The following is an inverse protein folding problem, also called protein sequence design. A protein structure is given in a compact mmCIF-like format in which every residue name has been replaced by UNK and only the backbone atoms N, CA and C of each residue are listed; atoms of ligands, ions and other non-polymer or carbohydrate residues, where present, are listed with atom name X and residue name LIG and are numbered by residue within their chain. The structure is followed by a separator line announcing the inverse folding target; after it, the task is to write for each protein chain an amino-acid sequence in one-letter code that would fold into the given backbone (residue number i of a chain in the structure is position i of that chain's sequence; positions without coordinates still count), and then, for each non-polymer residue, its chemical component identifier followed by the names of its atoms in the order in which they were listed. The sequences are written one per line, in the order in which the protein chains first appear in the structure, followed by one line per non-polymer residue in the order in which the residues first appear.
data_IF_182322053393
#
_entry.id   IF_182322053393
#
_cell.length_a   1.000
_cell.length_b   1.000
_cell.length_c   1.000
_cell.angle_alpha   90.00
_cell.angle_beta   90.00
_cell.angle_gamma   90.00
#
_symmetry.space_group_name_H-M   'P 1'
#
loop_
_entity.id
_entity.type
_entity.pdbx_description
1 polymer ?
#
# COMPACT_ATOMS: atom_id res chain seq x y z
N UNK A 1 -32.37 1.94 74.22
CA UNK A 1 -33.18 2.78 73.46
C UNK A 1 -31.86 4.33 73.10
N UNK A 2 -31.38 4.40 72.37
CA UNK A 2 -30.01 5.09 72.65
C UNK A 2 -29.87 6.57 72.59
N UNK A 3 -28.64 7.23 73.11
CA UNK A 3 -28.56 8.81 72.97
C UNK A 3 -27.55 8.89 72.15
N UNK A 4 -27.97 9.84 71.73
CA UNK A 4 -27.52 10.54 69.83
C UNK A 4 -25.73 11.14 70.69
N UNK A 5 -25.24 11.75 69.99
CA UNK A 5 -23.31 11.72 70.12
C UNK A 5 -23.17 12.49 69.03
N UNK A 6 -23.05 14.14 69.24
CA UNK A 6 -22.37 14.76 68.57
C UNK A 6 -21.27 14.72 67.58
N UNK A 7 -21.44 15.35 66.32
CA UNK A 7 -19.84 15.02 66.00
C UNK A 7 -19.84 16.58 65.42
N UNK A 8 -18.44 17.44 65.21
CA UNK A 8 -18.12 18.77 65.12
C UNK A 8 -17.97 19.05 63.56
N UNK A 9 -18.60 20.24 63.23
CA UNK A 9 -18.50 20.98 61.99
C UNK A 9 -16.70 21.25 61.91
N UNK A 10 -16.73 20.35 60.52
CA UNK A 10 -15.46 21.36 59.92
C UNK A 10 -15.62 22.11 58.48
N UNK A 11 -14.96 23.81 58.60
CA UNK A 11 -15.35 24.47 57.62
C UNK A 11 -13.90 24.18 56.65
N UNK A 12 -14.30 23.27 55.57
CA UNK A 12 -13.63 23.48 53.98
C UNK A 12 -12.96 24.58 53.56
N UNK A 13 -12.15 25.28 53.76
CA UNK A 13 -11.79 26.31 52.26
C UNK A 13 -11.07 25.67 51.01
N UNK A 14 -12.06 26.02 50.01
CA UNK A 14 -11.36 25.64 48.77
C UNK A 14 -10.09 26.63 48.33
N UNK A 15 -8.78 26.37 48.70
CA UNK A 15 -7.95 27.04 47.54
C UNK A 15 -7.61 25.89 46.70
N UNK A 16 -8.47 26.53 45.34
CA UNK A 16 -8.10 25.77 44.34
C UNK A 16 -6.70 26.74 43.72
N UNK A 17 -6.06 26.01 43.67
CA UNK A 17 -4.45 26.44 43.14
C UNK A 17 -4.89 26.06 42.34
N UNK A 18 -4.96 26.85 40.84
CA UNK A 18 -5.24 27.06 39.12
C UNK A 18 -3.26 26.72 38.96
N UNK A 19 -3.33 25.32 38.64
CA UNK A 19 -1.91 25.57 38.09
C UNK A 19 -2.13 26.06 36.40
N UNK A 20 -1.35 26.41 36.06
CA UNK A 20 -1.12 27.49 34.65
C UNK A 20 -0.93 26.18 33.78
N UNK A 21 -1.93 25.45 32.99
CA UNK A 21 -1.60 24.70 32.22
C UNK A 21 -1.02 25.70 31.01
N UNK A 22 0.78 25.44 30.76
CA UNK A 22 1.12 25.43 29.52
C UNK A 22 0.68 24.81 28.11
N UNK A 23 0.63 25.01 27.31
CA UNK A 23 -0.26 24.57 25.81
C UNK A 23 0.28 23.21 25.91
N UNK A 24 -0.91 22.41 26.44
CA UNK A 24 -0.66 20.40 25.84
C UNK A 24 -0.73 20.26 24.58
N UNK A 25 -1.18 21.31 23.88
CA UNK A 25 -1.44 20.57 22.26
C UNK A 25 -0.27 20.34 21.57
N UNK A 26 0.48 21.08 21.39
CA UNK A 26 2.16 20.96 20.61
C UNK A 26 2.85 19.78 21.13
N UNK A 27 2.92 19.66 22.32
CA UNK A 27 3.39 18.12 23.02
C UNK A 27 2.43 16.91 22.40
N UNK A 28 0.84 17.15 22.48
CA UNK A 28 0.35 15.53 22.09
C UNK A 28 0.43 15.47 20.62
N UNK A 29 0.35 16.88 19.77
CA UNK A 29 0.61 16.71 17.77
C UNK A 29 1.73 16.30 18.09
N UNK A 30 2.47 16.91 18.55
CA UNK A 30 4.48 16.05 18.18
C UNK A 30 4.60 14.31 18.72
N UNK A 31 3.96 13.88 19.23
CA UNK A 31 4.05 13.18 19.92
C UNK A 31 3.34 11.72 19.24
N UNK A 32 1.95 12.18 18.88
CA UNK A 32 0.79 11.64 17.86
C UNK A 32 1.63 11.41 16.30
N UNK A 33 2.52 12.50 15.66
CA UNK A 33 3.22 12.79 14.68
C UNK A 33 4.66 11.76 14.51
N UNK A 34 5.03 11.56 15.62
CA UNK A 34 6.22 11.20 16.43
C UNK A 34 6.08 9.51 16.26
N UNK A 35 4.71 9.10 16.72
CA UNK A 35 4.48 7.83 17.10
C UNK A 35 3.81 7.15 15.71
N UNK A 36 3.12 7.87 14.84
CA UNK A 36 2.93 7.77 13.11
C UNK A 36 4.27 7.46 12.62
N UNK A 37 5.35 8.36 12.13
CA UNK A 37 6.42 8.16 11.55
C UNK A 37 6.87 6.90 12.24
N UNK A 38 7.33 6.86 13.40
CA UNK A 38 8.46 5.47 14.05
C UNK A 38 7.55 3.78 13.61
N UNK A 39 6.46 3.95 13.52
CA UNK A 39 5.47 2.73 13.03
C UNK A 39 5.88 2.95 11.50
N UNK A 40 5.69 3.56 11.10
CA UNK A 40 5.54 3.51 8.96
C UNK A 40 6.89 3.18 9.36
N UNK A 41 7.81 3.50 9.87
CA UNK A 41 9.46 2.75 8.95
C UNK A 41 9.70 2.43 10.03
N UNK A 42 9.31 1.09 11.00
CA UNK A 42 9.40 0.04 11.37
C UNK A 42 8.72 -1.15 10.51
N UNK A 43 7.13 -0.50 9.80
CA UNK A 43 6.69 -1.51 8.84
C UNK A 43 7.23 -1.97 7.49
N UNK A 44 7.44 -0.68 7.09
CA UNK A 44 8.25 -0.36 5.66
C UNK A 44 9.69 -1.29 5.77
N UNK A 45 10.75 -0.85 7.19
CA UNK A 45 11.86 -1.77 7.09
C UNK A 45 11.05 -3.49 7.09
N UNK A 46 10.76 -3.92 8.13
CA UNK A 46 9.98 -5.06 8.13
C UNK A 46 9.40 -5.75 6.47
N UNK A 47 8.91 -4.81 5.79
CA UNK A 47 8.59 -5.13 4.65
C UNK A 47 9.95 -5.39 3.25
N UNK A 48 10.71 -4.33 3.74
CA UNK A 48 12.36 -4.21 3.12
C UNK A 48 12.73 -5.88 3.52
N UNK A 49 12.89 -6.00 4.76
CA UNK A 49 13.68 -7.16 4.95
C UNK A 49 13.05 -8.56 3.89
N UNK A 50 11.74 -8.46 3.81
CA UNK A 50 10.84 -9.87 3.32
C UNK A 50 11.24 -8.99 1.39
N UNK A 51 11.71 -8.25 1.01
CA UNK A 51 11.81 -8.09 -0.25
C UNK A 51 13.61 -8.33 -0.14
N UNK A 52 14.42 -7.89 0.52
CA UNK A 52 15.74 -8.57 0.81
C UNK A 52 15.82 -9.94 0.49
N UNK A 53 15.00 -10.77 1.30
CA UNK A 53 15.17 -12.23 1.28
C UNK A 53 14.58 -13.01 -0.01
N UNK A 54 13.64 -12.60 -0.33
CA UNK A 54 13.25 -12.59 -1.26
C UNK A 54 13.80 -13.06 -3.05
N UNK A 55 14.66 -11.75 -3.05
CA UNK A 55 15.71 -11.01 -4.37
C UNK A 55 16.64 -12.20 -3.76
N UNK A 56 17.30 -12.51 -2.64
CA UNK A 56 18.47 -13.82 -2.91
C UNK A 56 18.09 -15.10 -3.51
N UNK A 57 19.29 -15.77 -3.82
CA UNK A 57 19.12 -16.92 -4.63
C UNK A 57 19.66 -18.07 -3.37
N UNK A 58 18.32 -18.81 -2.90
CA UNK A 58 18.75 -19.55 -2.15
C UNK A 58 19.04 -20.58 -2.52
N UNK A 59 19.71 -21.88 -1.61
CA UNK A 59 19.99 -23.13 -2.33
C UNK A 59 18.45 -24.24 -2.40
N UNK A 60 17.50 -24.37 -1.37
CA UNK A 60 16.89 -24.78 -1.19
C UNK A 60 15.08 -23.63 -1.07
N UNK A 61 13.82 -24.26 -1.05
CA UNK A 61 13.30 -23.47 -0.65
C UNK A 61 12.99 -23.20 0.45
N UNK A 62 13.36 -24.29 1.27
CA UNK A 62 13.77 -24.54 2.53
C UNK A 62 14.56 -23.37 3.24
N UNK A 63 15.62 -23.22 2.93
CA UNK A 63 16.48 -22.44 3.57
C UNK A 63 16.15 -20.87 3.25
N UNK A 64 15.31 -20.55 2.69
CA UNK A 64 14.64 -19.37 2.03
C UNK A 64 13.56 -19.48 3.34
N UNK A 65 12.70 -20.08 3.60
CA UNK A 65 11.65 -20.20 4.64
C UNK A 65 12.47 -20.05 6.19
N UNK A 66 13.13 -20.64 6.20
CA UNK A 66 13.45 -20.73 7.57
C UNK A 66 14.83 -19.55 8.16
N UNK A 67 14.98 -18.75 6.58
CA UNK A 67 15.36 -17.50 6.92
C UNK A 67 14.25 -16.51 7.18
N UNK A 68 13.27 -16.41 7.00
CA UNK A 68 11.94 -15.86 7.39
C UNK A 68 11.20 -16.45 9.11
N UNK A 69 11.39 -18.02 8.80
CA UNK A 69 11.06 -18.48 10.23
C UNK A 69 11.99 -17.64 11.83
N UNK A 70 13.14 -18.00 11.27
CA UNK A 70 13.70 -16.72 12.65
C UNK A 70 13.56 -15.35 12.90
N UNK A 71 12.29 -14.75 12.14
CA UNK A 71 12.18 -13.25 11.87
C UNK A 71 10.97 -13.13 12.74
N UNK A 72 10.75 -12.49 13.25
CA UNK A 72 9.40 -11.74 14.13
C UNK A 72 9.01 -10.82 13.46
N UNK A 73 9.07 -10.67 12.18
CA UNK A 73 8.60 -9.99 10.98
C UNK A 73 6.80 -9.75 11.61
N UNK A 74 6.19 -10.80 10.99
CA UNK A 74 5.17 -10.52 11.30
C UNK A 74 3.93 -9.80 12.60
N UNK A 75 4.93 -10.22 13.78
CA UNK A 75 4.94 -9.67 15.22
C UNK A 75 5.51 -8.18 15.63
N UNK A 76 6.41 -7.87 14.52
CA UNK A 76 6.87 -6.39 14.07
C UNK A 76 5.45 -5.59 14.18
N UNK A 77 5.42 -6.26 12.51
CA UNK A 77 4.10 -5.55 11.87
C UNK A 77 3.14 -5.30 12.16
N UNK A 78 2.59 -6.55 13.46
CA UNK A 78 1.46 -6.43 13.86
C UNK A 78 1.57 -5.78 15.48
N UNK A 79 2.55 -5.64 15.91
CA UNK A 79 2.51 -3.99 17.03
C UNK A 79 2.88 -2.93 16.66
N UNK A 80 3.51 -2.64 15.65
CA UNK A 80 3.78 -1.48 15.23
C UNK A 80 1.94 -0.34 14.55
N UNK A 81 1.08 -1.34 13.82
CA UNK A 81 0.08 -1.44 13.67
C UNK A 81 -1.10 -0.84 14.79
N UNK A 82 -0.46 -2.02 15.81
CA UNK A 82 -1.31 -2.13 16.98
C UNK A 82 -1.57 -0.86 17.35
N UNK A 83 0.24 -0.32 18.02
CA UNK A 83 0.28 1.11 18.51
C UNK A 83 -0.59 2.17 18.02
N UNK A 84 -0.56 2.36 16.39
CA UNK A 84 -1.26 2.83 15.54
C UNK A 84 -2.37 3.31 16.08
N UNK A 85 -3.51 1.77 16.36
CA UNK A 85 -4.35 2.18 16.55
C UNK A 85 -5.12 2.20 17.76
N UNK A 86 -4.20 2.10 18.67
CA UNK A 86 -4.13 3.14 20.46
C UNK A 86 -3.53 4.34 20.26
N UNK A 87 -2.96 5.20 19.25
CA UNK A 87 -2.87 6.43 19.46
C UNK A 87 -4.49 7.54 19.65
N UNK A 88 -4.21 8.96 20.64
CA UNK A 88 -5.16 9.42 20.66
C UNK A 88 -5.00 10.66 19.24
N UNK A 89 -5.75 10.92 18.46
CA UNK A 89 -5.16 11.96 17.70
C UNK A 89 -5.04 13.06 17.94
N UNK A 90 -4.72 14.24 18.35
CA UNK A 90 -5.08 15.62 18.06
C UNK A 90 -6.66 16.20 17.08
N UNK A 91 -7.59 16.98 17.34
CA UNK A 91 -9.38 16.95 16.77
C UNK A 91 -8.44 17.34 15.58
N UNK A 92 -7.58 17.88 15.11
CA UNK A 92 -7.50 18.43 13.39
C UNK A 92 -7.27 17.16 12.84
N UNK A 93 -6.33 15.55 13.24
CA UNK A 93 -6.60 14.65 12.42
C UNK A 93 -7.33 13.45 12.98
N UNK A 94 -8.50 13.91 13.64
CA UNK A 94 -9.67 12.90 14.27
C UNK A 94 -9.95 11.74 13.02
N UNK A 95 -10.50 12.38 11.76
CA UNK A 95 -11.29 11.77 10.60
C UNK A 95 -9.76 10.86 10.04
N UNK A 96 -8.68 11.55 9.71
CA UNK A 96 -7.76 10.98 8.67
C UNK A 96 -7.30 9.57 9.90
N UNK A 97 -7.58 9.86 11.38
CA UNK A 97 -6.75 8.98 12.02
C UNK A 97 -8.08 7.61 12.40
N UNK A 98 -9.25 7.85 11.77
CA UNK A 98 -10.23 6.84 12.08
C UNK A 98 -10.13 6.07 10.43
N UNK A 99 -9.61 6.65 9.22
CA UNK A 99 -9.06 6.03 8.07
C UNK A 99 -7.82 5.27 8.23
N UNK A 100 -6.72 5.56 8.82
CA UNK A 100 -5.39 4.74 9.77
C UNK A 100 -6.11 3.79 10.38
N UNK A 101 -7.25 3.44 11.74
CA UNK A 101 -7.21 2.29 12.09
C UNK A 101 -8.57 1.42 11.35
N UNK A 102 -9.71 1.73 10.57
CA UNK A 102 -9.62 0.66 9.96
C UNK A 102 -8.63 0.33 8.93
N UNK A 103 -8.20 0.93 7.85
CA UNK A 103 -6.92 0.36 7.19
C UNK A 103 -5.79 -0.40 7.88
N UNK A 104 -5.46 0.04 9.35
CA UNK A 104 -4.52 -0.64 10.24
C UNK A 104 -5.36 -1.88 10.26
N UNK A 105 -6.32 -2.17 10.65
CA UNK A 105 -6.78 -3.61 10.86
C UNK A 105 -7.22 -4.77 9.98
N UNK A 106 -6.97 -3.42 8.86
CA UNK A 106 -7.14 -5.21 7.47
C UNK A 106 -5.35 -5.55 7.21
N UNK A 107 -4.46 -4.34 7.67
CA UNK A 107 -3.07 -4.79 7.13
C UNK A 107 -2.57 -5.56 8.25
N UNK A 108 -3.24 -5.24 9.56
CA UNK A 108 -3.21 -6.81 11.27
C UNK A 108 -3.31 -7.76 10.13
N UNK A 109 -4.69 -8.31 9.56
CA UNK A 109 -4.99 -9.48 9.17
C UNK A 109 -4.48 -10.48 8.09
N UNK A 110 -3.57 -9.41 7.13
CA UNK A 110 -2.24 -9.41 5.93
C UNK A 110 -1.42 -9.84 6.68
N UNK A 111 -0.78 -9.26 8.12
CA UNK A 111 0.22 -9.94 8.70
C UNK A 111 0.16 -11.34 9.49
N UNK A 112 -1.42 -11.70 9.73
CA UNK A 112 -1.63 -13.37 10.18
C UNK A 112 -1.78 -13.74 8.99
N UNK A 113 -1.74 -13.26 8.10
CA UNK A 113 -2.20 -14.55 6.87
C UNK A 113 -0.82 -14.63 6.73
N UNK A 114 0.50 -13.96 6.07
CA UNK A 114 1.60 -13.70 6.22
C UNK A 114 2.52 -15.06 7.25
N UNK A 115 1.74 -14.82 8.62
CA UNK A 115 2.55 -15.80 9.79
C UNK A 115 1.82 -17.36 9.35
N UNK A 116 0.66 -17.54 9.19
CA UNK A 116 0.28 -18.66 9.05
C UNK A 116 0.83 -19.62 8.04
N UNK A 117 1.03 -18.50 6.61
CA UNK A 117 1.91 -19.42 5.15
C UNK A 117 3.20 -19.54 6.12
N UNK A 118 3.92 -18.82 6.45
CA UNK A 118 5.48 -18.97 7.00
C UNK A 118 5.34 -20.27 7.79
N UNK A 119 4.35 -20.41 8.47
CA UNK A 119 4.45 -21.41 9.87
C UNK A 119 3.93 -22.96 8.96
N UNK A 120 2.97 -22.98 7.97
CA UNK A 120 2.64 -23.70 6.95
C UNK A 120 4.03 -24.14 5.85
N UNK A 121 4.87 -23.55 5.70
CA UNK A 121 6.07 -23.48 4.70
C UNK A 121 5.28 -23.05 3.59
N UNK A 122 4.14 -22.93 3.54
CA UNK A 122 3.53 -22.07 2.16
C UNK A 122 3.85 -20.80 1.49
N UNK A 123 5.10 -20.80 0.84
CA UNK A 123 5.69 -20.08 -0.06
C UNK A 123 4.90 -19.05 -1.07
N UNK A 124 4.01 -19.72 -1.51
CA UNK A 124 2.84 -19.37 -2.44
C UNK A 124 1.69 -18.34 -1.91
N UNK A 125 1.51 -19.01 -0.94
CA UNK A 125 0.60 -18.55 0.12
C UNK A 125 1.19 -16.79 0.92
N UNK A 126 2.54 -17.68 1.30
CA UNK A 126 3.42 -16.25 1.62
C UNK A 126 3.29 -15.30 0.40
N UNK A 127 3.61 -15.24 -0.83
CA UNK A 127 3.61 -14.55 -1.56
C UNK A 127 2.11 -13.32 -1.57
N UNK A 128 1.41 -14.30 -1.94
CA UNK A 128 -0.14 -13.91 -1.58
C UNK A 128 -0.61 -12.79 -0.61
N UNK A 129 -0.27 -13.13 0.68
CA UNK A 129 0.40 -12.56 1.76
C UNK A 129 0.53 -11.49 2.11
N UNK A 130 1.93 -11.30 1.20
CA UNK A 130 2.89 -10.12 1.23
C UNK A 130 1.88 -9.09 -0.13
N UNK A 131 1.81 -9.00 -1.34
CA UNK A 131 1.15 -8.78 -2.41
C UNK A 131 0.04 -7.87 -1.47
N UNK A 132 -1.27 -8.70 -1.24
CA UNK A 132 -2.35 -8.26 -0.28
C UNK A 132 -1.65 -7.16 0.82
N UNK A 133 -1.03 -7.12 1.51
CA UNK A 133 -0.32 -6.62 2.66
C UNK A 133 0.04 -5.10 2.16
N UNK A 134 0.59 -5.22 0.64
CA UNK A 134 1.88 -3.63 1.07
C UNK A 134 0.45 -3.31 -0.28
N UNK A 135 -0.75 -3.99 -1.20
CA UNK A 135 -1.56 -3.09 -1.97
C UNK A 135 -2.27 -2.17 -0.49
N UNK A 136 -2.66 -3.04 0.20
CA UNK A 136 -3.20 -2.02 1.68
C UNK A 136 -3.05 -1.23 2.52
N UNK A 137 -1.44 -1.61 2.94
CA UNK A 137 -0.52 -0.48 3.74
C UNK A 137 -0.62 0.83 2.74
N UNK A 138 0.11 0.37 0.97
CA UNK A 138 0.09 1.38 0.22
C UNK A 138 -1.42 2.48 0.40
N UNK A 139 -2.56 1.84 0.25
CA UNK A 139 -4.14 2.29 0.09
C UNK A 139 -4.03 3.08 1.03
N UNK A 140 -3.40 2.87 2.27
CA UNK A 140 -3.77 3.46 3.52
C UNK A 140 -2.94 4.84 3.48
N UNK A 141 -2.03 4.83 2.96
CA UNK A 141 -0.82 6.33 2.56
C UNK A 141 -1.47 6.81 1.62
N UNK A 142 -2.60 6.59 0.32
CA UNK A 142 -3.26 7.51 -0.18
C UNK A 142 -4.19 7.97 0.29
N UNK A 143 -4.60 7.70 1.48
CA UNK A 143 -5.82 8.42 2.62
C UNK A 143 -5.35 9.54 3.31
N UNK A 144 -3.77 9.78 2.94
CA UNK A 144 -3.41 10.63 3.91
C UNK A 144 -4.10 12.14 3.54
N UNK A 145 -4.07 13.42 4.40
CA UNK A 145 -4.30 14.54 4.22
C UNK A 145 -2.80 15.27 3.56
N UNK A 146 -2.75 16.03 2.86
CA UNK A 146 -1.65 16.72 2.35
C UNK A 146 -1.09 16.70 3.24
N UNK A 147 -1.69 17.85 4.52
CA UNK A 147 -1.09 18.43 5.84
C UNK A 147 -0.64 17.06 7.04
N UNK A 148 -1.23 15.91 6.85
CA UNK A 148 -1.00 14.95 7.57
C UNK A 148 0.71 14.38 7.06
N UNK A 149 0.45 14.39 5.58
CA UNK A 149 1.80 13.97 4.66
C UNK A 149 2.99 15.08 4.84
N UNK A 150 2.25 16.68 5.10
CA UNK A 150 3.24 17.38 5.25
C UNK A 150 4.13 16.92 6.60
N UNK A 151 3.01 16.72 7.52
CA UNK A 151 3.63 16.52 8.89
C UNK A 151 4.36 15.36 8.81
N UNK A 152 4.45 14.05 8.56
CA UNK A 152 4.72 12.90 8.40
C UNK A 152 6.59 12.80 7.02
N UNK A 153 6.95 14.30 6.88
CA UNK A 153 7.70 13.99 6.08
C UNK A 153 7.75 13.05 4.63
N UNK A 154 6.57 12.84 4.43
CA UNK A 154 6.57 12.05 3.44
C UNK A 154 5.65 12.24 1.84
N UNK A 155 5.78 13.43 1.44
CA UNK A 155 5.29 14.42 0.88
C UNK A 155 6.02 14.39 -0.58
N UNK A 156 7.32 13.77 -0.36
CA UNK A 156 8.06 13.60 -1.87
C UNK A 156 8.26 12.15 -2.16
N UNK A 157 7.36 11.58 -1.41
CA UNK A 157 7.65 9.99 -1.70
C UNK A 157 7.00 9.65 -2.92
N UNK A 158 7.61 8.93 -4.19
CA UNK A 158 6.74 9.25 -5.57
C UNK A 158 5.95 7.65 -4.88
N UNK A 159 5.17 6.98 -4.58
CA UNK A 159 4.68 6.04 -3.68
C UNK A 159 3.25 6.64 -2.98
N UNK A 160 3.61 7.55 -2.47
CA UNK A 160 2.54 8.29 -1.92
C UNK A 160 1.49 9.48 -2.30
N UNK A 161 0.72 9.56 -2.62
CA UNK A 161 -0.28 10.44 -2.94
C UNK A 161 -0.38 11.35 -2.09
N UNK A 162 0.96 12.25 -1.45
CA UNK A 162 0.40 12.93 -0.63
C UNK A 162 -0.09 14.61 -1.19
N UNK A 163 0.93 14.76 -2.47
CA UNK A 163 0.04 16.27 -3.26
C UNK A 163 0.15 15.49 -5.16
N UNK A 164 -0.59 16.09 -5.61
CA UNK A 164 -0.91 15.96 -7.12
C UNK A 164 0.01 16.86 -7.85
N UNK A 165 1.41 16.57 -8.03
CA UNK A 165 2.30 17.43 -8.68
C UNK A 165 2.08 18.07 -10.11
N UNK A 166 0.78 17.15 -10.69
CA UNK A 166 0.77 17.60 -12.35
C UNK A 166 0.22 18.58 -12.79
N UNK A 167 0.17 19.39 -11.87
CA UNK A 167 -1.65 21.02 -12.31
C UNK A 167 -2.23 20.83 -10.91
N UNK A 168 -3.04 21.86 -11.53
CA UNK A 168 -4.52 22.67 -10.58
C UNK A 168 -5.15 21.50 -10.71
N UNK A 169 -5.81 21.08 -9.53
CA UNK A 169 -7.00 19.82 -9.65
C UNK A 169 -8.16 19.72 -10.79
N UNK A 170 -8.24 18.80 -11.25
CA UNK A 170 -9.49 18.84 -12.25
C UNK A 170 -8.84 18.87 -13.52
N UNK A 171 -7.83 19.46 -13.99
CA UNK A 171 -6.95 19.16 -15.13
C UNK A 171 -6.73 17.50 -15.66
N UNK A 172 -6.41 17.25 -17.09
CA UNK A 172 -6.09 16.22 -17.74
C UNK A 172 -4.96 15.52 -17.19
N UNK A 173 -4.08 16.42 -16.98
CA UNK A 173 -2.96 15.62 -16.22
C UNK A 173 -3.23 15.48 -15.01
N UNK A 174 -3.39 15.85 -14.24
CA UNK A 174 -3.56 16.05 -12.56
C UNK A 174 -4.54 14.54 -12.13
N UNK A 175 -5.78 14.85 -13.35
CA UNK A 175 -6.71 13.36 -13.23
C UNK A 175 -5.37 12.01 -13.53
N UNK A 176 -5.14 12.45 -14.46
CA UNK A 176 -4.12 10.78 -15.15
C UNK A 176 -3.09 10.84 -14.04
N UNK A 177 -2.57 11.56 -13.81
CA UNK A 177 -1.40 11.16 -12.42
C UNK A 177 -2.14 10.71 -11.51
N UNK A 178 -3.13 11.30 -10.98
CA UNK A 178 -3.79 10.73 -10.11
C UNK A 178 -4.57 9.26 -9.84
N UNK A 179 -4.83 9.05 -11.09
CA UNK A 179 -5.54 7.83 -11.65
C UNK A 179 -4.12 6.30 -11.74
N UNK A 180 -2.54 7.04 -12.10
CA UNK A 180 -1.86 6.16 -12.41
C UNK A 180 -1.34 5.84 -11.22
N UNK A 181 -0.67 6.75 -10.03
CA UNK A 181 -0.65 6.39 -8.60
C UNK A 181 -1.24 5.41 -8.09
N UNK A 182 -2.96 5.81 -8.22
CA UNK A 182 -3.57 4.59 -7.59
C UNK A 182 -3.57 3.37 -8.08
N UNK A 183 -3.48 3.28 -9.70
CA UNK A 183 -3.48 1.87 -10.40
C UNK A 183 -2.08 1.33 -9.90
N UNK A 184 -1.20 2.27 -9.69
CA UNK A 184 0.37 1.70 -9.60
C UNK A 184 0.24 0.86 -7.94
N UNK A 185 -0.33 1.68 -7.62
CA UNK A 185 -0.57 1.18 -5.80
C UNK A 185 -1.08 -0.28 -5.82
N UNK A 186 -2.24 -0.36 -6.58
CA UNK A 186 -3.10 -1.77 -6.55
C UNK A 186 -2.30 -2.85 -7.99
N UNK A 187 -1.28 -2.19 -8.80
CA UNK A 187 -0.90 -3.45 -9.91
C UNK A 187 0.36 -3.74 -9.06
N UNK A 188 1.27 -3.24 -9.15
CA UNK A 188 2.91 -3.26 -9.19
C UNK A 188 2.98 -4.19 -8.04
N UNK A 189 2.29 -4.24 -6.73
CA UNK A 189 2.80 -5.48 -5.75
C UNK A 189 2.56 -7.17 -6.05
N UNK A 190 1.29 -7.02 -7.13
CA UNK A 190 1.06 -8.01 -7.53
C UNK A 190 1.75 -8.82 -8.90
N UNK A 191 2.67 -8.19 -9.86
CA UNK A 191 3.57 -8.43 -10.49
C UNK A 191 5.20 -8.24 -10.53
N UNK A 192 5.35 -7.91 -9.56
CA UNK A 192 6.90 -7.13 -9.74
C UNK A 192 7.70 -7.82 -8.27
N UNK A 193 6.79 -8.88 -7.20
CA UNK A 193 7.61 -9.07 -5.85
C UNK A 193 7.19 -10.93 -6.36
N UNK A 194 8.24 -11.25 -7.10
CA UNK A 194 8.15 -13.19 -7.18
C UNK A 194 9.43 -13.27 -6.50
N UNK A 195 9.36 -14.27 -5.46
CA UNK A 195 10.70 -14.71 -4.65
C UNK A 195 11.01 -15.86 -6.04
N UNK A 196 12.79 -15.35 -6.17
CA UNK A 196 13.17 -16.35 -6.89
C UNK A 196 13.43 -17.53 -6.88
N UNK A 197 13.37 -18.04 -5.52
CA UNK A 197 13.17 -19.53 -5.04
C UNK A 197 11.35 -20.21 -5.77
N UNK A 198 10.71 -19.51 -5.83
CA UNK A 198 9.79 -20.43 -6.82
C UNK A 198 9.68 -21.21 -7.54
N UNK A 199 9.32 -22.36 -7.89
CA UNK A 199 9.14 -23.26 -8.34
C UNK A 199 8.28 -22.36 -9.99
N UNK A 200 8.73 -22.94 -11.47
CA UNK A 200 7.66 -22.80 -12.76
C UNK A 200 6.09 -22.93 -12.05
N UNK A 201 5.42 -24.05 -11.65
CA UNK A 201 4.39 -24.62 -10.96
C UNK A 201 3.87 -23.67 -9.94
N UNK A 202 4.91 -23.13 -9.21
CA UNK A 202 4.55 -22.34 -7.94
C UNK A 202 4.29 -20.77 -8.36
N UNK A 203 4.95 -20.02 -9.40
CA UNK A 203 4.81 -19.27 -10.22
C UNK A 203 3.53 -18.45 -10.54
N UNK A 204 3.21 -19.84 -11.58
CA UNK A 204 2.01 -19.85 -11.99
C UNK A 204 0.53 -19.99 -10.95
N UNK A 205 0.75 -20.64 -10.02
CA UNK A 205 -0.28 -20.79 -8.34
C UNK A 205 -0.24 -19.34 -8.58
N UNK A 206 0.92 -18.50 -7.66
CA UNK A 206 0.88 -17.37 -7.54
C UNK A 206 0.14 -15.85 -8.37
N UNK A 207 0.31 -16.17 -9.55
CA UNK A 207 -0.04 -15.90 -10.67
C UNK A 207 -1.33 -15.61 -11.17
N UNK A 208 -2.25 -16.74 -10.96
CA UNK A 208 -3.85 -17.40 -10.82
C UNK A 208 -4.73 -16.55 -9.57
N UNK A 209 -3.42 -16.69 -8.75
CA UNK A 209 -4.62 -16.48 -7.34
C UNK A 209 -4.73 -14.51 -7.33
N UNK A 210 -3.47 -13.65 -8.08
CA UNK A 210 -3.42 -12.50 -7.96
C UNK A 210 -4.10 -11.72 -9.26
N UNK A 211 -4.30 -12.61 -10.45
CA UNK A 211 -4.64 -11.61 -11.29
C UNK A 211 -6.12 -11.41 -11.39
N UNK A 212 -6.88 -11.94 -10.67
CA UNK A 212 -8.41 -11.55 -10.73
C UNK A 212 -8.53 -9.81 -9.74
N UNK A 213 -7.29 -9.43 -9.19
CA UNK A 213 -7.20 -8.29 -8.67
C UNK A 213 -6.62 -7.57 -9.73
N UNK A 214 -5.79 -7.64 -10.43
CA UNK A 214 -5.16 -7.54 -11.70
C UNK A 214 -6.18 -6.95 -13.00
N UNK A 215 -6.90 -7.50 -13.20
CA UNK A 215 -8.27 -7.34 -13.67
C UNK A 215 -8.99 -6.62 -13.65
N UNK A 216 -9.55 -6.29 -12.31
CA UNK A 216 -10.19 -5.32 -11.69
C UNK A 216 -9.66 -4.40 -10.92
N UNK A 217 -8.64 -3.64 -11.07
CA UNK A 217 -7.18 -2.42 -10.67
C UNK A 217 -7.38 -2.09 -12.58
N UNK A 218 -7.03 -2.67 -13.59
CA UNK A 218 -7.08 -2.42 -14.65
C UNK A 218 -8.44 -1.98 -15.27
N UNK A 219 -9.16 -2.98 -15.27
CA UNK A 219 -10.84 -2.07 -15.65
C UNK A 219 -10.68 -0.86 -15.59
N UNK A 220 -10.85 -0.35 -13.72
CA UNK A 220 -11.27 0.52 -12.85
C UNK A 220 -10.41 1.79 -13.77
N UNK A 221 -9.22 1.06 -13.70
CA UNK A 221 -8.25 2.45 -14.31
C UNK A 221 -8.87 2.58 -15.73
N UNK A 222 -8.47 1.55 -17.11
CA UNK A 222 -9.49 2.13 -17.86
C UNK A 222 -10.80 2.94 -17.62
N UNK A 223 -11.66 2.44 -17.57
CA UNK A 223 -13.14 3.04 -17.51
C UNK A 223 -12.95 4.55 -16.74
N UNK A 224 -11.77 4.87 -15.67
CA UNK A 224 -11.63 5.99 -15.56
C UNK A 224 -11.11 7.02 -16.64
N UNK A 225 -9.83 5.96 -17.26
CA UNK A 225 -8.94 7.20 -18.22
C UNK A 225 -9.89 7.43 -19.25
N UNK A 226 -10.73 6.27 -19.76
CA UNK A 226 -11.79 6.82 -20.85
C UNK A 226 -12.78 7.75 -21.01
N UNK A 227 -13.31 8.14 -19.27
CA UNK A 227 -14.30 9.05 -18.93
C UNK A 227 -13.22 10.94 -19.44
N UNK A 228 -11.68 10.47 -19.40
CA UNK A 228 -11.29 11.84 -19.17
C UNK A 228 -10.89 12.10 -21.22
N UNK A 229 -10.85 13.25 -21.28
CA UNK A 229 -10.88 14.16 -22.90
C UNK A 229 -9.72 14.74 -22.58
N UNK A 230 -8.69 14.08 -23.55
CA UNK A 230 -7.21 14.58 -24.03
C UNK A 230 -7.57 15.95 -24.33
N UNK A 231 -6.52 16.78 -24.18
CA UNK A 231 -5.83 17.68 -25.20
C UNK A 231 -5.45 17.43 -26.14
N UNK A 232 -5.38 18.61 -27.18
CA UNK A 232 -4.60 18.00 -28.77
C UNK A 232 -3.46 17.31 -28.46
N UNK A 233 -2.55 17.62 -27.78
CA UNK A 233 -1.08 17.34 -27.38
C UNK A 233 -0.76 16.05 -26.42
N UNK A 234 -2.16 15.33 -26.12
CA UNK A 234 -2.15 14.00 -25.38
C UNK A 234 -2.95 12.89 -25.91
N UNK A 235 -3.33 13.52 -27.05
CA UNK A 235 -4.35 12.34 -27.86
C UNK A 235 -4.24 11.05 -28.08
N UNK A 236 -2.92 10.91 -28.27
CA UNK A 236 -2.13 9.39 -28.74
C UNK A 236 -1.70 8.81 -27.74
N UNK A 237 -0.94 9.38 -26.73
CA UNK A 237 -0.73 8.91 -25.30
C UNK A 237 -1.22 8.83 -24.67
N UNK A 238 -2.84 9.28 -24.61
CA UNK A 238 -4.29 8.60 -24.06
C UNK A 238 -4.67 7.16 -24.56
N UNK A 239 -4.95 6.89 -25.95
CA UNK A 239 -5.33 5.90 -26.19
C UNK A 239 -4.20 4.71 -26.02
N UNK A 240 -2.86 5.14 -26.14
CA UNK A 240 -1.77 3.65 -25.84
C UNK A 240 -2.04 3.60 -24.42
N UNK A 241 -2.17 4.24 -23.50
CA UNK A 241 -2.46 4.22 -22.44
C UNK A 241 -3.77 3.25 -22.17
N UNK A 242 -4.54 3.34 -22.55
CA UNK A 242 -6.18 3.09 -22.79
C UNK A 242 -5.68 1.64 -23.14
N UNK A 243 -5.39 1.30 -24.08
CA UNK A 243 -4.65 0.30 -25.09
C UNK A 243 -4.12 -0.71 -24.05
N UNK A 244 -3.42 0.02 -23.19
CA UNK A 244 -2.33 -0.98 -22.16
C UNK A 244 -3.02 -1.45 -20.80
N UNK A 245 -4.05 -0.46 -20.35
CA UNK A 245 -5.17 -0.57 -19.86
C UNK A 245 -5.57 -1.83 -20.17
N UNK A 246 -6.54 -1.85 -21.33
CA UNK A 246 -7.47 -2.72 -21.71
C UNK A 246 -6.69 -4.28 -21.74
N UNK A 247 -5.90 -4.41 -22.57
CA UNK A 247 -5.23 -5.73 -23.17
C UNK A 247 -3.93 -5.94 -22.11
N UNK A 248 -3.88 -5.61 -20.74
CA UNK A 248 -3.31 -5.97 -19.22
C UNK A 248 -4.68 -6.74 -19.05
N UNK A 249 -5.67 -5.85 -18.76
CA UNK A 249 -6.94 -6.78 -17.93
C UNK A 249 -7.33 -7.71 -18.69
N UNK A 250 -7.82 -7.87 -20.19
CA UNK A 250 -7.70 -9.07 -20.81
C UNK A 250 -6.79 -10.40 -20.90
N UNK A 251 -5.29 -9.91 -20.59
CA UNK A 251 -4.22 -10.72 -20.38
C UNK A 251 -4.99 -11.62 -19.10
N UNK A 252 -4.99 -10.63 -17.79
CA UNK A 252 -5.08 -11.22 -16.41
C UNK A 252 -6.46 -11.94 -16.11
N UNK A 253 -7.10 -11.77 -17.13
CA UNK A 253 -9.04 -12.17 -17.23
C UNK A 253 -8.05 -13.32 -17.64
N UNK A 254 -7.63 -13.70 -18.87
CA UNK A 254 -6.77 -15.31 -19.51
C UNK A 254 -6.36 -15.98 -18.58
N UNK A 255 -5.29 -14.98 -17.44
CA UNK A 255 -4.41 -15.89 -16.96
C UNK A 255 -5.46 -16.28 -15.83
N UNK A 256 -6.56 -15.52 -15.45
CA UNK A 256 -7.37 -16.46 -13.85
C UNK A 256 -7.72 -17.49 -14.47
N UNK A 257 -8.73 -17.25 -15.53
CA UNK A 257 -9.46 -18.09 -16.59
C UNK A 257 -8.34 -19.74 -16.66
N UNK A 258 -7.16 -19.74 -17.30
CA UNK A 258 -6.49 -20.39 -17.30
C UNK A 258 -5.20 -21.08 -15.90
N UNK A 259 -5.24 -20.22 -14.84
CA UNK A 259 -5.06 -21.09 -13.49
C UNK A 259 -6.65 -21.70 -12.95
N UNK A 260 -7.76 -21.56 -13.43
CA UNK A 260 -8.99 -22.43 -12.36
C UNK A 260 -8.75 -23.74 -13.18
N UNK A 261 -8.24 -23.41 -14.94
CA UNK A 261 -8.63 -24.90 -15.35
C UNK A 261 -7.37 -25.89 -15.68
N UNK A 262 -6.31 -24.98 -14.67
CA UNK A 262 -5.06 -25.62 -14.56
C UNK A 262 -4.42 -25.89 -15.89
N UNK A 263 -4.15 -25.17 -16.57
CA UNK A 263 -3.76 -25.20 -17.97
C UNK A 263 -2.26 -23.99 -17.73
N UNK A 264 -1.35 -24.62 -16.81
CA UNK A 264 0.40 -24.41 -17.15
C UNK A 264 0.86 -23.38 -18.21
N UNK A 265 0.95 -24.36 -19.52
CA UNK A 265 1.22 -23.87 -20.88
C UNK A 265 0.59 -22.64 -20.65
N UNK A 266 -0.79 -22.35 -20.64
CA UNK A 266 -1.46 -21.74 -21.31
C UNK A 266 -1.07 -20.22 -20.56
N UNK A 267 -0.58 -20.26 -18.87
CA UNK A 267 -0.35 -19.28 -18.07
C UNK A 267 1.01 -18.92 -18.43
N UNK A 268 1.89 -19.62 -19.30
CA UNK A 268 3.16 -19.08 -19.49
C UNK A 268 3.23 -18.18 -20.45
N UNK A 269 2.39 -18.47 -21.75
CA UNK A 269 2.16 -17.94 -22.85
C UNK A 269 1.57 -16.96 -22.99
N UNK A 270 0.45 -16.52 -21.81
CA UNK A 270 -0.16 -15.09 -21.22
C UNK A 270 0.80 -14.26 -20.62
N UNK A 271 1.57 -14.70 -19.54
CA UNK A 271 2.78 -14.21 -18.92
C UNK A 271 3.38 -13.39 -19.74
N UNK A 272 4.08 -14.56 -20.93
CA UNK A 272 5.06 -14.08 -21.77
C UNK A 272 4.09 -12.69 -22.63
N UNK A 273 3.11 -12.55 -22.80
CA UNK A 273 2.17 -11.86 -23.72
C UNK A 273 2.03 -10.62 -22.78
N UNK A 274 1.70 -10.60 -21.44
CA UNK A 274 1.92 -9.68 -20.68
C UNK A 274 3.08 -7.91 -20.78
N UNK A 275 4.12 -9.29 -21.13
CA UNK A 275 5.75 -8.59 -21.01
C UNK A 275 5.77 -7.93 -22.09
N UNK A 276 5.50 -8.59 -23.47
CA UNK A 276 5.14 -7.72 -25.01
C UNK A 276 3.85 -6.37 -24.98
N UNK A 277 3.11 -6.64 -23.84
CA UNK A 277 1.86 -5.15 -24.24
C UNK A 277 2.91 -4.18 -23.40
N UNK A 278 3.18 -4.56 -22.34
CA UNK A 278 4.17 -3.71 -21.41
C UNK A 278 5.02 -3.24 -22.13
N UNK A 279 5.93 -4.11 -22.69
CA UNK A 279 7.29 -2.61 -23.84
C UNK A 279 6.72 -2.87 -24.63
N UNK A 280 5.62 -2.60 -25.43
CA UNK A 280 4.83 -2.19 -26.51
C UNK A 280 4.23 -0.50 -25.97
N UNK A 281 3.49 -0.60 -25.03
CA UNK A 281 3.32 0.51 -24.65
C UNK A 281 4.25 1.31 -24.15
N UNK A 282 5.27 1.15 -23.20
CA UNK A 282 6.32 2.10 -23.15
C UNK A 282 7.75 2.49 -24.35
N UNK A 283 7.24 1.41 -25.64
CA UNK A 283 8.28 2.04 -26.47
C UNK A 283 7.30 3.19 -27.23
N UNK A 284 5.85 2.68 -27.55
CA UNK A 284 5.15 3.85 -27.77
C UNK A 284 4.91 5.17 -27.26
N UNK A 285 4.48 5.59 -25.84
CA UNK A 285 4.53 6.79 -25.22
C UNK A 285 5.47 7.38 -25.19
N UNK A 286 5.10 8.91 -25.19
CA UNK A 286 6.19 9.73 -25.28
C UNK A 286 6.90 9.93 -23.89
N UNK A 287 8.29 10.59 -24.16
CA UNK A 287 8.83 10.78 -22.62
C UNK A 287 8.25 11.32 -21.48
N UNK A 288 7.96 12.57 -22.86
CA UNK A 288 7.17 13.97 -20.99
C UNK A 288 6.71 13.13 -20.54
N UNK A 289 5.58 12.61 -21.16
CA UNK A 289 4.26 11.45 -20.59
C UNK A 289 4.45 10.44 -19.71
N UNK A 290 6.13 9.63 -20.04
CA UNK A 290 5.94 8.45 -19.20
C UNK A 290 6.61 9.51 -17.97
N UNK A 291 7.80 10.31 -17.67
CA UNK A 291 8.47 11.02 -16.84
C UNK A 291 7.69 12.18 -15.58
N UNK A 292 6.45 12.70 -16.16
CA UNK A 292 5.68 13.52 -15.79
C UNK A 292 4.65 13.40 -14.90
N UNK A 293 4.06 12.23 -15.97
CA UNK A 293 2.77 11.78 -15.46
C UNK A 293 2.91 10.48 -14.72
N UNK A 294 3.30 9.64 -15.62
CA UNK A 294 3.65 7.93 -14.79
C UNK A 294 4.77 8.27 -14.18
N UNK A 295 5.56 8.76 -13.80
CA UNK A 295 6.71 8.52 -12.77
C UNK A 295 7.15 7.55 -12.91
N UNK A 296 7.88 7.18 -14.46
CA UNK A 296 8.66 5.94 -15.04
C UNK A 296 7.98 4.67 -15.17
N UNK A 297 6.71 4.56 -14.98
CA UNK A 297 6.03 3.07 -14.94
C UNK A 297 6.42 2.58 -15.88
N UNK A 298 6.72 3.08 -17.38
CA UNK A 298 7.36 2.04 -18.41
C UNK A 298 8.55 2.18 -18.81
N UNK A 299 9.06 3.39 -18.54
CA UNK A 299 10.88 3.83 -18.79
C UNK A 299 11.38 5.05 -18.57
N UNK A 300 12.36 4.76 -17.86
CA UNK A 300 12.95 6.28 -17.63
C UNK A 300 13.94 6.58 -19.31
N UNK A 301 13.30 7.91 -19.22
CA UNK A 301 13.88 8.41 -20.68
C UNK A 301 14.84 8.88 -20.18
N UNK A 302 16.12 8.45 -19.79
CA UNK A 302 17.35 9.07 -19.68
C UNK A 302 17.59 9.65 -20.90
N UNK A 303 17.90 11.03 -21.62
CA UNK A 303 19.00 11.45 -22.71
C UNK A 303 20.24 11.23 -22.63
#
# INVERSE_FOLDING_TARGET
VPTATVVPTATVVPTATVVPTAPVVPQVRSFYLDSLENNAVQVTAAFARIDEQMSKVWPTKDSLLDAFSDSDLSQEIISSLGAVVQLFPPDEFEEEHRILQETAKTVVEYAHDLERALQGRDLVGMMVAKANFAVSYKRMLLTLSPRLCSALGIDNDPEVICEINAGAPGTYDAEVERLFKVFRVEFAPRVTSFALALSEEERFSVLAALNREVEVATREAAEKLAALSPPDGRVDDHKILLTFLEDTGKTASAITVAGEERDDSKIEQLFTQSGTVFEAAGAAISCEYSETLLHGIFRDCVS
#
